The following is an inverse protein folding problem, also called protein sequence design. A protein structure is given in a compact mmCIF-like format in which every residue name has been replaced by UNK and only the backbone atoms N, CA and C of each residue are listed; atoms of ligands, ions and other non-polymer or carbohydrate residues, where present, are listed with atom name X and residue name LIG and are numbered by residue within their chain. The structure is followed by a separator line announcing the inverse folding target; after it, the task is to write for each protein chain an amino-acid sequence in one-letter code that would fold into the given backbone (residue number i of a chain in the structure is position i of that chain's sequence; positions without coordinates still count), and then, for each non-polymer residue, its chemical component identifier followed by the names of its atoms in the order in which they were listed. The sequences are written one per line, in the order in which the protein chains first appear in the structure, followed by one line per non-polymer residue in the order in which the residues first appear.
data_IF_845075172740
#
_entry.id   IF_845075172740
#
_cell.length_a   1.000
_cell.length_b   1.000
_cell.length_c   1.000
_cell.angle_alpha   90.00
_cell.angle_beta   90.00
_cell.angle_gamma   90.00
#
_symmetry.space_group_name_H-M   'P 1'
#
loop_
_entity.id
_entity.type
_entity.pdbx_description
1 polymer ?
#
# COMPACT_ATOMS: atom_id res chain seq x y z
N UNK A 1 11.90 -0.09 21.17
CA UNK A 1 12.24 1.43 20.13
C UNK A 1 13.23 0.50 19.49
N UNK A 2 12.94 0.66 18.05
CA UNK A 2 13.95 0.55 16.99
C UNK A 2 14.88 1.67 16.98
N UNK A 3 16.19 1.84 16.97
CA UNK A 3 16.58 3.00 16.49
C UNK A 3 17.26 2.94 14.91
N UNK A 4 17.07 3.97 14.31
CA UNK A 4 17.34 4.29 12.43
C UNK A 4 18.05 5.29 12.49
N UNK A 5 19.28 5.04 11.63
CA UNK A 5 19.66 6.64 11.22
C UNK A 5 20.59 6.02 9.90
N UNK A 6 20.18 7.20 9.13
CA UNK A 6 20.99 7.40 7.71
C UNK A 6 22.14 7.26 7.72
N UNK A 7 23.05 6.72 6.78
CA UNK A 7 24.13 6.92 6.63
C UNK A 7 24.90 8.36 6.34
N UNK A 8 25.77 8.73 7.36
CA UNK A 8 26.40 9.91 7.11
C UNK A 8 25.80 10.57 8.00
N UNK A 9 24.64 10.74 8.82
CA UNK A 9 23.81 11.97 9.47
C UNK A 9 23.93 11.46 11.18
N UNK A 10 23.93 12.36 11.82
CA UNK A 10 23.49 12.39 13.04
C UNK A 10 22.27 11.86 13.59
N UNK A 11 22.48 11.01 14.14
CA UNK A 11 20.98 10.30 14.82
C UNK A 11 20.65 11.25 15.73
N UNK A 12 19.23 11.67 15.50
CA UNK A 12 19.26 12.66 17.07
C UNK A 12 18.97 11.67 17.96
N UNK A 13 18.82 12.31 19.32
CA UNK A 13 18.68 11.53 20.66
C UNK A 13 17.63 11.21 20.93
N UNK A 14 16.76 11.29 20.35
CA UNK A 14 15.16 10.89 21.08
C UNK A 14 14.78 10.38 19.63
N UNK A 15 14.18 9.11 19.63
CA UNK A 15 13.66 8.12 19.01
C UNK A 15 14.28 7.68 16.82
N UNK A 16 15.01 8.60 16.88
CA UNK A 16 16.20 8.43 15.73
C UNK A 16 15.53 8.94 14.67
N UNK A 17 15.57 8.42 13.40
CA UNK A 17 15.11 8.94 11.88
C UNK A 17 13.92 8.34 11.74
N UNK A 18 13.18 7.13 12.31
CA UNK A 18 12.28 6.25 12.13
C UNK A 18 11.16 6.72 11.24
N UNK A 19 10.40 8.17 12.11
CA UNK A 19 9.33 8.30 11.47
C UNK A 19 9.26 8.68 9.59
N UNK A 20 10.40 9.44 9.73
CA UNK A 20 11.23 10.18 8.47
C UNK A 20 11.80 8.79 7.62
N UNK A 21 12.10 7.69 7.48
CA UNK A 21 12.48 6.81 6.62
C UNK A 21 11.33 6.19 6.68
N UNK A 22 10.00 5.90 7.66
CA UNK A 22 9.13 5.43 7.28
C UNK A 22 8.53 5.88 6.00
N UNK A 23 7.98 7.05 6.43
CA UNK A 23 7.48 8.24 4.99
C UNK A 23 8.17 7.58 3.71
N UNK A 24 9.58 7.98 3.62
CA UNK A 24 10.18 7.68 2.41
C UNK A 24 10.24 6.34 1.64
N UNK A 25 10.05 5.58 2.94
CA UNK A 25 10.03 3.91 2.04
C UNK A 25 7.84 3.79 1.88
N UNK A 26 7.27 4.41 2.17
CA UNK A 26 5.91 4.65 2.00
C UNK A 26 5.29 4.99 0.52
N UNK A 27 6.41 6.29 0.77
CA UNK A 27 5.94 7.14 -0.53
C UNK A 27 6.82 6.59 -1.46
N UNK A 28 7.90 5.80 -1.62
CA UNK A 28 8.05 5.02 -2.67
C UNK A 28 7.65 3.96 -3.06
N UNK A 29 7.00 3.04 -2.58
CA UNK A 29 6.24 1.94 -2.24
C UNK A 29 4.72 2.23 -3.67
N UNK A 30 4.31 3.42 -2.91
CA UNK A 30 3.12 4.09 -3.15
C UNK A 30 3.02 4.38 -4.43
N UNK A 31 4.92 4.71 -5.14
CA UNK A 31 4.30 4.99 -6.59
C UNK A 31 4.45 3.76 -7.59
N UNK A 32 3.26 3.87 -8.25
CA UNK A 32 2.91 3.24 -9.76
C UNK A 32 4.17 2.65 -10.16
N UNK A 33 4.70 3.42 -10.88
CA UNK A 33 6.03 3.31 -11.33
C UNK A 33 6.92 2.36 -11.08
N UNK A 34 6.88 1.79 -9.77
CA UNK A 34 7.19 0.35 -9.01
C UNK A 34 6.43 -0.72 -9.46
N UNK A 35 5.28 -0.78 -10.35
CA UNK A 35 4.68 -1.69 -10.82
C UNK A 35 3.82 -2.53 -9.79
N UNK A 36 3.81 -2.31 -8.67
CA UNK A 36 2.86 -3.10 -7.86
C UNK A 36 1.66 -2.19 -7.65
N UNK A 37 1.36 -1.39 -8.20
CA UNK A 37 0.13 -0.44 -7.50
C UNK A 37 -0.58 -0.42 -9.22
N UNK A 38 -1.98 -0.26 -9.19
CA UNK A 38 -2.86 0.57 -10.16
C UNK A 38 -4.19 1.61 -9.29
N UNK A 39 -4.17 2.56 -9.80
CA UNK A 39 -5.41 2.93 -9.78
C UNK A 39 -6.87 2.77 -9.92
N UNK A 40 -7.45 2.83 -8.95
CA UNK A 40 -8.92 2.10 -9.66
C UNK A 40 -9.34 3.03 -10.46
N UNK A 41 -10.50 2.08 -11.34
CA UNK A 41 -10.89 2.99 -12.69
C UNK A 41 -12.40 3.26 -12.20
N UNK A 42 -13.01 3.61 -10.85
CA UNK A 42 -14.01 4.22 -10.75
C UNK A 42 -14.09 5.72 -10.79
N UNK A 43 -15.05 6.47 -11.05
CA UNK A 43 -15.41 8.03 -10.76
C UNK A 43 -15.26 8.37 -9.30
N UNK A 44 -15.50 7.37 -8.36
CA UNK A 44 -15.46 7.69 -7.23
C UNK A 44 -14.36 7.15 -6.02
N UNK A 45 -13.38 6.37 -6.81
CA UNK A 45 -12.41 6.00 -5.97
C UNK A 45 -11.00 6.12 -6.65
N UNK A 46 -10.21 6.60 -6.02
CA UNK A 46 -8.68 6.79 -6.67
C UNK A 46 -7.67 6.18 -5.61
N UNK A 47 -8.05 5.31 -5.09
CA UNK A 47 -7.52 4.42 -4.15
C UNK A 47 -6.18 3.40 -4.68
N UNK A 48 -5.32 3.25 -4.02
CA UNK A 48 -4.26 1.78 -5.03
C UNK A 48 -4.83 0.82 -5.08
N UNK A 49 -4.88 -0.26 -6.41
CA UNK A 49 -5.20 -1.21 -6.34
C UNK A 49 -4.22 -2.32 -6.60
N UNK A 50 -3.82 -3.16 -5.81
CA UNK A 50 -2.54 -4.49 -6.20
C UNK A 50 -2.78 -4.69 -7.87
N UNK A 51 -1.86 -4.54 -8.33
CA UNK A 51 -1.14 -4.92 -9.64
C UNK A 51 -1.44 -5.84 -9.96
N UNK A 52 -2.21 -6.98 -11.01
CA UNK A 52 -2.77 -8.05 -11.37
C UNK A 52 -1.49 -8.81 -12.22
N UNK A 53 -0.67 -7.70 -12.95
CA UNK A 53 0.83 -8.11 -13.54
C UNK A 53 2.26 -7.66 -12.85
N UNK A 54 1.97 -7.46 -11.82
CA UNK A 54 3.32 -7.38 -10.36
C UNK A 54 3.84 -8.51 -10.49
N UNK A 55 4.23 -9.62 -10.64
CA UNK A 55 4.69 -10.96 -10.91
C UNK A 55 5.70 -10.24 -11.86
N UNK A 56 5.20 -9.99 -13.27
CA UNK A 56 6.38 -9.50 -14.46
C UNK A 56 7.09 -8.87 -13.71
N UNK A 57 6.54 -7.53 -13.25
CA UNK A 57 7.47 -6.08 -12.53
C UNK A 57 8.55 -7.21 -12.03
N UNK A 58 8.36 -7.89 -11.13
CA UNK A 58 9.32 -8.44 -9.72
C UNK A 58 9.69 -9.54 -10.17
N UNK A 59 9.63 -10.49 -11.44
CA UNK A 59 10.26 -11.15 -11.67
C UNK A 59 9.74 -12.72 -10.93
N UNK A 60 8.53 -12.93 -10.62
CA UNK A 60 7.91 -13.50 -9.49
C UNK A 60 8.01 -13.74 -8.48
N UNK A 61 8.73 -12.47 -7.72
CA UNK A 61 9.13 -12.20 -6.50
C UNK A 61 8.37 -11.61 -5.71
N UNK A 62 7.15 -11.40 -6.51
CA UNK A 62 6.14 -9.93 -5.66
C UNK A 62 5.38 -10.37 -4.55
N UNK A 63 5.35 -11.47 -4.13
CA UNK A 63 4.78 -11.68 -2.78
C UNK A 63 5.78 -10.98 -1.78
N UNK A 64 6.85 -11.66 -1.94
CA UNK A 64 7.99 -10.87 -0.68
C UNK A 64 7.66 -9.82 -0.33
N UNK A 65 7.94 -8.28 -1.49
CA UNK A 65 7.27 -7.01 -1.76
C UNK A 65 6.26 -7.13 -1.02
N UNK A 66 4.96 -7.35 -1.13
CA UNK A 66 4.01 -7.39 -0.82
C UNK A 66 3.70 -7.89 0.85
N UNK A 67 4.25 -8.93 1.27
CA UNK A 67 4.68 -9.59 2.62
C UNK A 67 5.45 -8.19 3.90
N UNK A 68 6.45 -7.48 2.39
CA UNK A 68 7.71 -6.24 3.27
C UNK A 68 6.81 -5.09 3.63
N UNK A 69 5.83 -4.75 2.35
CA UNK A 69 4.88 -3.62 2.45
C UNK A 69 4.03 -3.65 3.59
N UNK A 70 3.53 -4.99 3.89
CA UNK A 70 2.23 -5.08 4.81
C UNK A 70 2.78 -5.09 6.34
N UNK A 71 3.96 -5.73 6.21
CA UNK A 71 4.70 -5.61 7.55
C UNK A 71 5.14 -4.38 8.12
N UNK A 72 5.14 -3.10 6.69
CA UNK A 72 5.54 -1.70 6.90
C UNK A 72 4.21 -1.33 7.53
N UNK A 73 2.88 -1.25 6.69
CA UNK A 73 1.82 -0.73 6.93
C UNK A 73 1.62 -0.75 8.64
N UNK A 74 1.49 -2.48 9.01
CA UNK A 74 0.62 -2.96 10.32
C UNK A 74 1.82 -1.91 11.72
N UNK A 75 3.21 -2.29 10.87
CA UNK A 75 4.31 -1.01 12.16
C UNK A 75 3.79 -0.02 12.22
N UNK A 76 3.70 0.89 11.12
CA UNK A 76 2.94 2.24 10.84
C UNK A 76 1.44 2.50 11.82
N UNK A 77 1.14 1.39 11.68
CA UNK A 77 -0.42 1.62 12.43
C UNK A 77 0.19 1.35 14.27
N UNK A 78 0.87 0.74 14.42
CA UNK A 78 1.31 -0.10 15.81
C UNK A 78 2.34 1.49 16.24
N UNK A 79 2.96 2.05 15.69
CA UNK A 79 3.40 3.18 15.66
C UNK A 79 2.31 4.81 15.71
N UNK A 80 1.20 4.87 15.28
CA UNK A 80 0.43 6.06 15.13
C UNK A 80 0.86 6.51 14.05
N UNK A 81 1.72 6.25 13.35
CA UNK A 81 2.29 7.05 11.74
C UNK A 81 0.84 6.94 11.02
N UNK A 82 0.70 8.25 10.12
CA UNK A 82 -0.12 8.47 9.10
C UNK A 82 0.67 7.63 7.70
N UNK A 83 0.01 6.77 7.04
CA UNK A 83 0.04 6.62 5.56
C UNK A 83 0.03 7.69 4.99
N UNK A 84 1.02 8.11 3.88
CA UNK A 84 0.86 9.11 2.87
C UNK A 84 0.10 8.16 1.46
N UNK A 85 -0.76 7.46 1.58
CA UNK A 85 -1.29 6.72 0.54
C UNK A 85 -2.60 6.34 0.90
N UNK A 86 -3.72 6.35 -0.11
CA UNK A 86 -5.24 5.60 -0.13
C UNK A 86 -5.01 4.24 -0.77
N UNK A 87 -5.71 3.39 -0.08
CA UNK A 87 -5.90 1.68 -0.46
C UNK A 87 -7.42 1.83 -0.78
N UNK A 88 -7.57 0.89 -1.97
CA UNK A 88 -8.87 0.57 -1.97
C UNK A 88 -9.73 -0.06 -0.96
N UNK A 89 -10.52 0.38 -0.59
CA UNK A 89 -11.99 0.05 0.78
C UNK A 89 -12.05 -1.83 0.76
N UNK A 90 -12.04 -2.29 -0.65
CA UNK A 90 -11.90 -3.28 -0.55
C UNK A 90 -10.95 -4.32 0.02
N UNK A 91 -9.27 -3.82 -0.32
CA UNK A 91 -8.39 -4.35 0.55
C UNK A 91 -8.41 -4.17 2.03
N UNK A 92 -9.24 -3.28 2.54
CA UNK A 92 -9.16 -3.49 3.95
C UNK A 92 -10.05 -4.42 4.28
N UNK A 93 -11.55 -4.69 3.49
CA UNK A 93 -12.37 -5.78 4.00
C UNK A 93 -11.19 -7.17 3.84
N UNK A 94 -10.45 -7.24 2.78
CA UNK A 94 -9.32 -8.49 2.51
C UNK A 94 -8.84 -8.74 3.91
N UNK A 95 -8.17 -7.73 4.26
CA UNK A 95 -7.32 -7.68 5.38
C UNK A 95 -8.04 -8.00 6.73
N UNK A 96 -9.18 -7.30 7.14
CA UNK A 96 -10.46 -7.80 8.46
C UNK A 96 -11.27 -8.75 7.84
N UNK A 97 -11.61 -9.91 6.68
CA UNK A 97 -11.65 -10.90 6.32
C UNK A 97 -13.35 -10.81 6.21
N UNK A 98 -14.10 -9.60 5.80
CA UNK A 98 -14.86 -8.93 5.23
C UNK A 98 -14.91 -9.39 4.35
N UNK A 99 -16.58 -10.22 3.74
CA UNK A 99 -16.92 -10.52 2.26
C UNK A 99 -16.99 -9.18 1.54
N UNK A 100 -16.52 -9.85 0.09
CA UNK A 100 -16.18 -8.82 -0.82
C UNK A 100 -17.69 -8.42 -1.38
N UNK A 101 -18.68 -8.34 -2.37
CA UNK A 101 -19.77 -7.67 -2.76
C UNK A 101 -19.25 -6.65 -4.34
N UNK A 102 -20.11 -7.32 -4.62
CA UNK A 102 -20.54 -6.49 -6.18
C UNK A 102 -20.22 -5.28 -6.22
N UNK A 103 -20.98 -4.36 -5.10
CA UNK A 103 -20.46 -2.89 -5.14
C UNK A 103 -19.13 -2.56 -4.78
N UNK A 104 -18.34 -3.73 -4.12
CA UNK A 104 -16.88 -3.32 -4.14
C UNK A 104 -16.44 -3.48 -5.21
N UNK A 105 -16.50 -4.13 -6.69
CA UNK A 105 -16.22 -4.50 -8.09
C UNK A 105 -16.85 -3.21 -8.53
N UNK A 106 -18.03 -2.39 -8.03
CA UNK A 106 -18.44 -0.86 -9.13
C UNK A 106 -16.66 0.16 -8.16
N UNK A 107 -16.67 -0.01 -7.32
CA UNK A 107 -15.59 0.82 -6.47
C UNK A 107 -14.14 0.10 -7.10
N UNK A 108 -13.82 -1.00 -8.10
CA UNK A 108 -12.68 -1.49 -8.38
C UNK A 108 -12.55 -0.82 -10.46
N UNK A 109 -13.56 -1.14 -10.60
CA UNK A 109 -13.93 -0.97 -11.98
C UNK A 109 -15.16 -1.17 -12.61
N UNK A 110 -15.51 0.54 -12.42
CA UNK A 110 -17.06 0.50 -12.74
C UNK A 110 -17.43 0.43 -14.25
N UNK A 111 -16.74 -0.22 -15.15
CA UNK A 111 -16.66 -0.87 -16.39
C UNK A 111 -16.61 -1.86 -16.37
N UNK A 112 -16.33 -2.91 -15.86
CA UNK A 112 -16.24 -4.12 -15.14
C UNK A 112 -17.79 -4.51 -14.75
N UNK A 113 -17.97 -3.75 -13.71
CA UNK A 113 -19.27 -3.72 -12.79
C UNK A 113 -20.49 -3.68 -14.15
N UNK A 114 -20.85 -2.73 -15.11
CA UNK A 114 -21.09 -2.12 -15.56
C UNK A 114 -21.96 -3.78 -16.83
N UNK A 115 -21.14 -4.71 -16.83
CA UNK A 115 -20.38 -5.71 -18.10
C UNK A 115 -21.55 -6.87 -17.66
N UNK A 116 -21.61 -7.04 -15.92
CA UNK A 116 -21.68 -7.87 -15.03
C UNK A 116 -23.12 -7.48 -15.02
N UNK A 117 -24.16 -6.25 -15.11
CA UNK A 117 -24.79 -6.34 -14.65
C UNK A 117 -26.07 -6.55 -16.02
#
# INVERSE_FOLDING_TARGET
MWGLGFCGEKVPKLGGNTGEWLQLIMKKISEQSNGMWRTSKSSTNTGLQINPWSGSTFQNDDNKYFHFMGRMIGRALLDGHVIPFHLSPYIFKYITGCPITLLDLKEADEAIYRKME
#
